data_IF_432891730094
#
_entry.id   IF_432891730094
#
_cell.length_a   1.000
_cell.length_b   1.000
_cell.length_c   1.000
_cell.angle_alpha   90.00
_cell.angle_beta   90.00
_cell.angle_gamma   90.00
#
_symmetry.space_group_name_H-M   'P 1'
#
loop_
_entity.id
_entity.type
_entity.pdbx_description
1 polymer ?
#
# COMPACT_ATOMS: atom_id res chain seq x y z
N UNK A 1 16.33 -53.20 54.76
CA UNK A 1 14.92 -52.63 54.47
C UNK A 1 16.00 -51.47 53.74
N UNK A 2 15.66 -51.32 53.04
CA UNK A 2 15.85 -50.33 50.88
C UNK A 2 14.96 -49.36 50.98
N UNK A 3 15.14 -47.88 51.11
CA UNK A 3 14.20 -46.41 50.65
C UNK A 3 14.26 -46.82 49.22
N UNK A 4 13.66 -46.74 48.79
CA UNK A 4 13.49 -46.45 47.41
C UNK A 4 12.92 -44.85 47.07
N UNK A 5 14.03 -43.71 46.98
CA UNK A 5 13.51 -42.74 46.42
C UNK A 5 13.03 -42.04 45.32
N UNK A 6 11.45 -41.71 44.97
CA UNK A 6 11.23 -41.61 43.49
C UNK A 6 11.53 -40.08 43.08
N UNK A 7 12.47 -40.00 42.72
CA UNK A 7 12.39 -38.54 41.99
C UNK A 7 11.63 -38.42 41.04
N UNK A 8 10.12 -37.49 41.29
CA UNK A 8 9.22 -36.90 40.35
C UNK A 8 9.92 -35.92 39.52
N UNK A 9 10.49 -36.20 38.26
CA UNK A 9 10.52 -35.10 36.98
C UNK A 9 9.35 -34.41 36.60
N UNK A 10 9.58 -33.06 36.94
CA UNK A 10 8.30 -31.97 36.77
C UNK A 10 8.83 -31.85 35.17
N UNK A 11 7.64 -32.23 34.33
CA UNK A 11 8.10 -31.70 32.85
C UNK A 11 7.48 -30.57 32.95
N UNK A 12 8.17 -28.96 32.60
CA UNK A 12 7.54 -27.72 32.32
C UNK A 12 7.58 -27.69 30.89
N UNK A 13 6.51 -27.81 30.77
CA UNK A 13 5.95 -27.83 29.08
C UNK A 13 6.11 -26.03 29.07
N UNK A 14 6.91 -25.64 28.51
CA UNK A 14 6.86 -23.60 28.16
C UNK A 14 5.77 -23.97 26.66
N UNK A 15 4.54 -23.08 26.99
CA UNK A 15 3.71 -23.40 26.02
C UNK A 15 4.06 -21.63 25.66
N UNK A 16 5.07 -21.78 24.48
CA UNK A 16 5.61 -20.17 23.82
C UNK A 16 4.23 -19.97 23.43
N UNK A 17 3.73 -18.61 24.50
CA UNK A 17 3.18 -17.91 23.43
C UNK A 17 3.46 -17.12 22.54
N UNK A 18 3.83 -17.38 21.28
CA UNK A 18 4.40 -16.30 20.22
C UNK A 18 3.26 -15.42 20.08
N UNK A 19 3.16 -14.26 20.87
CA UNK A 19 2.90 -13.16 20.11
C UNK A 19 3.54 -12.66 18.86
N UNK A 20 2.21 -11.95 18.11
CA UNK A 20 2.55 -11.85 16.75
C UNK A 20 3.26 -10.38 16.84
N UNK A 21 4.40 -10.27 16.30
CA UNK A 21 5.48 -9.03 16.39
C UNK A 21 4.35 -7.75 16.05
N UNK A 22 4.24 -6.95 17.17
CA UNK A 22 3.37 -5.65 16.98
C UNK A 22 3.59 -4.87 15.74
N UNK A 23 2.54 -4.09 14.89
CA UNK A 23 2.85 -3.00 13.74
C UNK A 23 3.48 -1.94 14.80
N UNK A 24 4.78 -1.84 14.04
CA UNK A 24 5.84 -1.09 14.41
C UNK A 24 5.04 0.23 13.77
N UNK A 25 4.85 1.24 14.65
CA UNK A 25 4.50 3.02 14.18
C UNK A 25 5.60 3.75 14.93
N UNK A 26 6.64 4.63 14.28
CA UNK A 26 6.97 5.62 14.18
C UNK A 26 6.45 7.04 13.77
N UNK A 27 6.44 8.31 14.42
CA UNK A 27 6.27 9.61 14.00
C UNK A 27 7.18 9.94 14.33
N UNK A 28 8.32 10.72 13.06
CA UNK A 28 8.98 11.71 13.22
C UNK A 28 8.74 12.95 12.42
N UNK A 29 8.74 14.43 12.24
CA UNK A 29 8.91 15.05 11.30
C UNK A 29 7.34 15.20 10.46
N UNK A 30 6.41 15.38 10.75
CA UNK A 30 5.06 15.03 10.12
C UNK A 30 5.00 13.60 9.05
N UNK A 31 6.09 12.39 9.34
CA UNK A 31 6.09 11.35 8.63
C UNK A 31 5.75 10.66 9.65
N UNK A 32 4.85 9.34 9.80
CA UNK A 32 4.39 8.35 10.10
C UNK A 32 5.28 6.88 9.13
N UNK A 33 6.26 6.37 10.05
CA UNK A 33 6.74 5.52 9.25
C UNK A 33 6.62 4.26 10.20
N UNK A 34 6.27 2.91 9.17
CA UNK A 34 5.29 1.83 10.03
C UNK A 34 5.70 0.38 9.09
N UNK A 35 6.35 -0.66 9.64
CA UNK A 35 7.19 -1.31 9.62
C UNK A 35 6.44 -2.79 9.99
N UNK A 36 5.88 -3.58 8.98
CA UNK A 36 5.68 -4.68 9.05
C UNK A 36 6.68 -6.00 8.89
N UNK A 37 6.96 -6.32 9.95
CA UNK A 37 7.80 -7.55 10.15
C UNK A 37 7.01 -9.20 10.67
N UNK A 38 7.91 -10.48 10.02
CA UNK A 38 7.09 -11.28 10.16
C UNK A 38 6.06 -11.63 9.59
N UNK A 39 6.08 -13.21 9.13
CA UNK A 39 5.08 -13.90 8.31
C UNK A 39 3.92 -13.58 8.60
N UNK A 40 3.50 -13.61 10.42
CA UNK A 40 2.08 -13.63 10.87
C UNK A 40 1.85 -12.26 10.32
N UNK A 41 2.08 -11.68 10.77
CA UNK A 41 1.64 -10.02 10.15
C UNK A 41 1.52 -9.65 8.75
N UNK A 42 2.64 -10.09 8.07
CA UNK A 42 2.21 -9.91 6.52
C UNK A 42 0.89 -10.24 5.84
N UNK A 43 0.78 -12.26 6.16
CA UNK A 43 -0.26 -12.61 5.97
C UNK A 43 -1.37 -12.16 6.36
N UNK A 44 -2.02 -11.13 7.19
CA UNK A 44 -3.13 -9.87 7.37
C UNK A 44 -2.96 -8.79 6.19
N UNK A 45 -2.21 -8.87 5.34
CA UNK A 45 -2.38 -7.55 4.61
C UNK A 45 -3.50 -7.72 3.77
N UNK A 46 -4.67 -7.39 2.95
CA UNK A 46 -5.35 -7.43 2.29
C UNK A 46 -6.10 -6.09 1.55
N UNK A 47 -6.12 -6.25 0.28
CA UNK A 47 -6.66 -5.37 0.25
C UNK A 47 -8.08 -4.69 -0.56
N UNK A 48 -8.63 -4.10 -0.26
CA UNK A 48 -10.55 -4.29 -0.14
C UNK A 48 -11.07 -2.85 -0.90
N UNK A 49 -11.76 -3.05 -1.56
CA UNK A 49 -12.92 -2.19 -1.73
C UNK A 49 -13.90 -1.88 -1.64
N UNK A 50 -14.74 -0.29 -1.51
CA UNK A 50 -16.13 -0.17 -1.34
C UNK A 50 -16.60 -0.05 -2.45
N UNK A 51 -18.30 -0.55 -2.37
CA UNK A 51 -19.01 0.09 -3.54
C UNK A 51 -19.28 1.26 -3.75
N UNK A 52 -19.58 1.93 -2.42
CA UNK A 52 -19.36 3.63 -2.57
C UNK A 52 -18.38 3.79 -1.77
N UNK A 53 -18.23 5.07 -2.27
CA UNK A 53 -16.62 5.83 -1.19
C UNK A 53 -17.22 5.89 0.18
N UNK A 54 -16.16 5.57 1.17
CA UNK A 54 -16.03 5.97 2.31
C UNK A 54 -15.01 6.07 2.96
N UNK A 55 -14.98 6.83 4.02
CA UNK A 55 -13.69 7.43 4.95
C UNK A 55 -13.08 6.29 5.11
N UNK A 56 -11.39 6.39 5.71
CA UNK A 56 -10.79 5.93 5.87
C UNK A 56 -11.19 4.91 7.17
N UNK A 57 -11.41 5.62 7.97
CA UNK A 57 -12.02 5.15 9.32
C UNK A 57 -13.35 4.72 9.58
N UNK A 58 -14.52 4.71 8.29
CA UNK A 58 -15.75 3.39 8.13
C UNK A 58 -14.84 1.96 7.73
N UNK A 59 -13.64 2.48 6.41
CA UNK A 59 -13.10 1.01 6.17
C UNK A 59 -12.28 0.02 7.14
N UNK A 60 -12.09 0.85 8.46
CA UNK A 60 -11.10 0.38 9.51
C UNK A 60 -12.03 -0.01 10.15
N UNK A 61 -13.18 0.38 10.75
CA UNK A 61 -13.94 0.19 11.33
C UNK A 61 -15.18 -1.16 10.81
N UNK A 62 -15.44 -1.14 9.64
CA UNK A 62 -15.84 -2.36 8.58
C UNK A 62 -14.91 -3.20 8.84
N UNK A 63 -13.67 -3.22 8.53
CA UNK A 63 -13.15 -4.37 7.97
C UNK A 63 -12.62 -4.87 9.83
N UNK A 64 -12.60 -4.22 11.05
CA UNK A 64 -11.92 -4.44 12.24
C UNK A 64 -10.36 -4.44 12.35
N UNK A 65 -10.24 -3.75 11.21
CA UNK A 65 -8.68 -4.00 11.10
C UNK A 65 -7.63 -3.34 12.15
N UNK A 66 -6.50 -3.72 12.21
CA UNK A 66 -5.54 -3.28 13.22
C UNK A 66 -4.65 -1.84 12.53
N UNK A 67 -4.70 -1.82 11.69
CA UNK A 67 -4.32 -0.77 10.53
C UNK A 67 -5.14 -0.57 9.05
N UNK A 68 -5.63 0.30 8.94
CA UNK A 68 -5.98 0.95 7.69
C UNK A 68 -5.11 2.41 6.73
N UNK A 69 -5.11 2.28 5.50
CA UNK A 69 -4.52 2.66 4.54
C UNK A 69 -5.48 3.19 3.15
N UNK A 70 -5.22 4.36 3.04
CA UNK A 70 -5.82 4.44 1.44
C UNK A 70 -5.03 3.88 0.55
N UNK A 71 -5.44 3.46 -0.86
CA UNK A 71 -4.55 3.06 -1.96
C UNK A 71 -4.50 3.33 -3.26
N UNK A 72 -5.53 3.28 -3.88
CA UNK A 72 -5.71 2.92 -5.33
C UNK A 72 -6.05 4.07 -5.84
N UNK A 73 -5.99 4.94 -7.03
CA UNK A 73 -6.74 6.06 -7.38
C UNK A 73 -8.25 5.82 -8.32
N UNK A 74 -9.09 6.54 -8.00
CA UNK A 74 -10.44 6.63 -8.27
C UNK A 74 -10.64 7.91 -8.92
N UNK A 75 -12.06 8.06 -9.86
CA UNK A 75 -12.63 9.16 -10.38
C UNK A 75 -13.51 9.64 -9.57
N UNK A 76 -13.77 10.98 -8.88
CA UNK A 76 -14.64 11.42 -8.34
C UNK A 76 -15.95 12.22 -8.85
N UNK A 77 -15.95 12.03 -9.70
CA UNK A 77 -16.99 12.41 -10.32
C UNK A 77 -17.82 11.02 -10.73
N UNK A 78 -17.52 10.15 -10.91
CA UNK A 78 -18.13 8.75 -11.07
C UNK A 78 -18.20 7.54 -10.21
N UNK A 79 -17.30 8.21 -9.17
CA UNK A 79 -16.94 6.87 -8.30
C UNK A 79 -15.95 5.87 -8.38
N UNK A 80 -16.03 5.64 -9.84
CA UNK A 80 -15.40 4.47 -10.39
C UNK A 80 -13.72 4.38 -10.22
N UNK A 81 -13.23 2.91 -10.00
CA UNK A 81 -11.33 3.06 -9.46
C UNK A 81 -10.84 3.66 -11.00
N UNK A 82 -9.69 3.88 -10.98
CA UNK A 82 -8.60 4.39 -11.95
C UNK A 82 -7.72 3.05 -11.78
N UNK A 83 -7.89 2.02 -10.75
CA UNK A 83 -6.57 1.19 -10.17
C UNK A 83 -7.40 -0.05 -10.43
N UNK A 84 -6.07 -1.25 -10.59
CA UNK A 84 -6.56 -2.78 -10.20
C UNK A 84 -6.74 -2.94 -8.76
N UNK A 85 -7.57 -3.70 -8.07
CA UNK A 85 -7.62 -3.84 -6.70
C UNK A 85 -7.65 -6.05 -6.76
N UNK A 86 -7.18 -6.60 -6.29
CA UNK A 86 -7.13 -7.79 -6.01
C UNK A 86 -7.56 -8.19 -4.96
N UNK A 87 -8.57 -8.54 -4.28
CA UNK A 87 -9.01 -9.76 -3.18
C UNK A 87 -9.07 -10.84 -2.94
N UNK A 88 -8.39 -11.80 -2.41
CA UNK A 88 -8.51 -13.29 -2.11
C UNK A 88 -8.87 -13.98 -3.32
N UNK A 89 -7.73 -13.77 -4.17
CA UNK A 89 -7.83 -14.28 -5.40
C UNK A 89 -8.16 -13.70 -6.57
N UNK A 90 -9.41 -13.16 -6.57
CA UNK A 90 -10.19 -12.06 -7.56
C UNK A 90 -10.07 -11.05 -7.34
N UNK A 91 -10.14 -10.09 -8.78
CA UNK A 91 -10.36 -8.63 -9.27
C UNK A 91 -11.37 -8.63 -8.66
N UNK A 92 -11.81 -7.34 -7.65
CA UNK A 92 -12.67 -6.68 -7.62
C UNK A 92 -12.96 -5.27 -7.72
N UNK A 93 -12.08 -4.87 -8.20
CA UNK A 93 -12.25 -3.58 -9.22
C UNK A 93 -11.27 -3.10 -9.90
N UNK A 94 -11.42 -2.63 -11.42
CA UNK A 94 -11.22 -3.10 -12.67
C UNK A 94 -11.45 -1.63 -13.52
N UNK A 95 -10.48 -0.73 -13.89
CA UNK A 95 -10.43 0.30 -14.04
C UNK A 95 -10.99 0.69 -15.59
N UNK A 96 -10.95 -0.63 -16.40
CA UNK A 96 -12.00 -0.65 -17.78
C UNK A 96 -13.39 -0.59 -17.48
N UNK A 97 -13.70 -0.53 -16.03
CA UNK A 97 -15.33 -0.51 -15.86
C UNK A 97 -15.32 1.37 -15.35
N UNK A 98 -14.60 1.74 -15.80
CA UNK A 98 -14.81 3.76 -15.77
C UNK A 98 -14.90 3.99 -16.25
N UNK A 99 -16.42 4.60 -16.87
CA UNK A 99 -16.77 5.09 -18.47
C UNK A 99 -16.11 6.42 -18.06
N UNK A 100 -15.53 7.31 -18.02
CA UNK A 100 -14.72 8.60 -17.92
C UNK A 100 -13.54 8.40 -18.45
N UNK A 101 -12.73 7.05 -17.80
CA UNK A 101 -11.48 6.83 -18.24
C UNK A 101 -11.74 6.62 -19.65
N UNK A 102 -12.54 5.48 -19.85
CA UNK A 102 -12.23 4.94 -21.33
C UNK A 102 -13.25 5.63 -22.03
N UNK A 103 -13.76 6.97 -21.97
CA UNK A 103 -14.52 7.98 -23.25
C UNK A 103 -13.63 9.28 -23.17
N UNK A 104 -13.15 9.39 -22.50
CA UNK A 104 -11.77 10.66 -22.41
C UNK A 104 -10.98 10.89 -23.91
N UNK A 105 -10.65 10.97 -24.59
CA UNK A 105 -9.31 10.49 -25.70
C UNK A 105 -8.30 10.80 -25.26
N UNK A 106 -8.00 11.54 -24.21
CA UNK A 106 -6.45 11.68 -23.68
C UNK A 106 -5.82 10.48 -22.96
N UNK A 107 -6.67 10.36 -21.94
CA UNK A 107 -6.85 9.02 -21.51
C UNK A 107 -6.76 7.67 -22.20
N UNK A 108 -7.62 7.44 -23.18
CA UNK A 108 -7.96 6.47 -24.15
C UNK A 108 -6.77 6.00 -24.92
N UNK A 109 -6.00 7.49 -25.29
CA UNK A 109 -4.82 6.71 -26.17
C UNK A 109 -3.60 6.58 -25.00
N UNK A 110 -3.58 7.42 -24.04
CA UNK A 110 -2.43 6.24 -22.68
C UNK A 110 -3.10 5.96 -22.19
N UNK A 111 -4.25 4.76 -22.44
CA UNK A 111 -4.95 3.38 -21.48
C UNK A 111 -3.66 2.84 -20.96
N UNK A 112 -2.89 2.47 -22.31
CA UNK A 112 -1.82 1.28 -21.97
C UNK A 112 -0.70 1.75 -20.65
N UNK A 113 -0.53 2.79 -20.30
CA UNK A 113 0.04 3.55 -19.60
C UNK A 113 -0.36 3.08 -18.20
N UNK A 114 -1.44 4.14 -17.93
CA UNK A 114 -2.53 4.13 -17.01
C UNK A 114 -2.64 2.35 -16.65
N UNK A 115 -2.99 1.88 -17.30
CA UNK A 115 -3.38 0.44 -16.83
C UNK A 115 -2.25 -0.37 -16.88
N UNK A 116 -1.19 -0.18 -16.83
CA UNK A 116 -0.19 -0.66 -16.13
C UNK A 116 0.64 -0.24 -15.68
N UNK A 117 0.44 0.50 -15.05
CA UNK A 117 0.75 1.85 -13.66
C UNK A 117 1.03 0.13 -12.15
N UNK A 118 2.14 0.60 -11.85
CA UNK A 118 3.36 0.25 -10.89
C UNK A 118 2.08 -0.43 -9.43
N UNK A 119 2.05 -1.05 -9.25
CA UNK A 119 1.45 -1.99 -8.15
C UNK A 119 2.27 -3.02 -6.89
N UNK A 120 1.37 -2.52 -5.53
CA UNK A 120 2.09 -4.06 -4.88
C UNK A 120 1.53 -5.13 -4.49
N UNK A 121 1.62 -6.15 -5.07
CA UNK A 121 1.24 -7.65 -5.14
C UNK A 121 1.81 -8.56 -3.54
N UNK A 122 0.88 -9.16 -3.06
CA UNK A 122 1.26 -10.22 -2.05
C UNK A 122 0.84 -11.38 -3.22
N UNK A 123 1.93 -12.23 -3.33
CA UNK A 123 1.75 -13.61 -3.91
C UNK A 123 1.64 -15.23 -3.10
N UNK A 124 0.97 -15.52 -3.68
CA UNK A 124 1.04 -17.39 -2.54
C UNK A 124 1.61 -18.14 -3.83
N UNK A 125 3.40 -18.61 -3.15
CA UNK A 125 3.62 -19.40 -3.99
C UNK A 125 4.17 -21.10 -2.99
N UNK A 126 3.62 -21.65 -3.17
CA UNK A 126 3.68 -22.92 -2.80
C UNK A 126 3.02 -22.76 -1.61
N UNK A 127 2.24 -21.77 -0.87
CA UNK A 127 2.11 -21.80 0.13
C UNK A 127 3.07 -20.83 1.21
N UNK A 128 3.82 -20.41 0.93
CA UNK A 128 5.11 -19.27 0.77
C UNK A 128 4.43 -18.43 0.07
N UNK A 129 4.43 -16.90 1.24
CA UNK A 129 3.92 -15.61 1.05
C UNK A 129 5.10 -14.77 0.47
N UNK A 130 5.09 -13.83 -1.05
CA UNK A 130 6.04 -13.31 -1.50
C UNK A 130 5.64 -11.99 -1.66
N UNK A 131 6.23 -10.95 -2.09
CA UNK A 131 5.86 -9.49 -1.80
C UNK A 131 7.01 -8.66 -3.32
N UNK A 132 5.97 -7.88 -4.28
CA UNK A 132 6.53 -7.32 -5.01
C UNK A 132 5.79 -6.04 -5.32
N UNK A 133 6.99 -5.62 -5.79
CA UNK A 133 6.22 -3.85 -6.22
C UNK A 133 7.13 -3.87 -7.76
N UNK A 134 5.75 -3.63 -8.57
CA UNK A 134 6.11 -4.25 -10.12
C UNK A 134 5.04 -3.84 -10.91
N UNK A 135 5.11 -3.88 -12.36
CA UNK A 135 4.15 -2.86 -13.22
C UNK A 135 3.18 -4.63 -12.84
N UNK A 136 1.48 -3.69 -13.62
CA UNK A 136 0.62 -4.56 -13.27
C UNK A 136 1.07 -5.72 -14.30
N UNK A 137 1.08 -5.20 -15.67
CA UNK A 137 1.18 -6.27 -16.45
C UNK A 137 2.57 -7.39 -16.37
N UNK A 138 3.11 -7.00 -14.88
CA UNK A 138 4.52 -8.17 -15.06
C UNK A 138 4.08 -9.16 -14.77
N UNK A 139 5.15 -10.32 -15.46
CA UNK A 139 4.41 -11.91 -15.32
C UNK A 139 4.79 -12.50 -14.04
N UNK A 140 3.90 -13.09 -13.77
CA UNK A 140 3.72 -13.62 -12.57
C UNK A 140 4.65 -15.63 -12.50
N UNK A 141 5.17 -15.52 -11.71
CA UNK A 141 5.91 -17.18 -11.66
C UNK A 141 4.65 -17.75 -11.80
N UNK A 142 4.53 -19.49 -12.28
CA UNK A 142 3.78 -20.03 -12.81
C UNK A 142 3.33 -21.19 -11.42
N UNK A 143 4.47 -20.94 -10.83
CA UNK A 143 3.93 -21.50 -9.27
C UNK A 143 3.45 -20.39 -8.59
N UNK A 144 3.27 -19.23 -8.52
CA UNK A 144 2.71 -17.99 -7.97
C UNK A 144 1.63 -17.34 -8.48
N UNK A 145 0.42 -17.52 -7.42
CA UNK A 145 -0.83 -16.78 -7.87
C UNK A 145 -0.92 -15.35 -6.97
N UNK A 146 -1.58 -14.63 -7.55
CA UNK A 146 -1.55 -13.55 -7.04
C UNK A 146 -3.15 -12.66 -5.91
N UNK A 147 -2.93 -13.49 -4.72
CA UNK A 147 -3.54 -13.42 -3.52
C UNK A 147 -4.07 -11.63 -3.59
N UNK A 148 -3.94 -11.31 -3.19
CA UNK A 148 -4.13 -9.74 -3.24
C UNK A 148 -3.26 -8.79 -3.59
N UNK A 149 -3.61 -7.50 -4.17
CA UNK A 149 -2.75 -6.36 -4.59
C UNK A 149 -3.73 -5.35 -4.76
N UNK A 150 -3.25 -4.03 -4.78
CA UNK A 150 -3.72 -3.04 -5.26
C UNK A 150 -2.46 -1.84 -6.03
N UNK A 151 -2.86 -1.76 -7.20
CA UNK A 151 -2.36 -1.02 -8.24
C UNK A 151 -2.47 0.73 -7.58
N UNK A 152 -1.47 1.24 -8.00
CA UNK A 152 -1.14 2.82 -7.23
C UNK A 152 -0.37 3.41 -8.70
N UNK A 153 1.20 3.67 -8.16
CA UNK A 153 1.94 4.63 -8.89
C UNK A 153 1.93 5.91 -8.47
N UNK A 154 3.22 6.61 -8.82
CA UNK A 154 4.60 6.16 -9.96
C UNK A 154 5.60 5.16 -9.17
N UNK A 155 5.72 4.49 -9.34
CA UNK A 155 6.87 3.62 -8.84
C UNK A 155 8.00 4.95 -8.68
N UNK A 156 9.07 4.59 -7.48
CA UNK A 156 9.74 5.79 -6.93
C UNK A 156 10.93 4.63 -7.03
N UNK A 157 11.06 3.77 -6.61
CA UNK A 157 12.34 2.35 -6.49
C UNK A 157 12.27 1.63 -7.74
N UNK A 158 13.43 0.50 -7.82
CA UNK A 158 14.53 1.38 -8.48
C UNK A 158 14.73 2.74 -9.48
N UNK A 159 13.44 3.06 -10.11
CA UNK A 159 13.78 4.04 -10.83
C UNK A 159 12.20 4.66 -10.89
N UNK A 160 12.23 6.22 -10.51
CA UNK A 160 10.78 6.90 -11.06
C UNK A 160 10.35 7.05 -12.09
N UNK A 161 8.94 6.64 -12.31
CA UNK A 161 8.57 6.15 -13.40
C UNK A 161 7.25 6.87 -13.81
N UNK A 162 7.60 8.32 -13.86
CA UNK A 162 6.64 9.62 -13.86
C UNK A 162 5.74 9.42 -15.64
N UNK A 163 6.55 9.42 -16.27
CA UNK A 163 6.51 9.44 -17.76
C UNK A 163 5.67 8.34 -18.11
N UNK A 164 6.35 6.91 -17.91
CA UNK A 164 5.78 5.58 -17.98
C UNK A 164 4.68 5.30 -17.55
N UNK A 165 4.37 5.80 -16.55
CA UNK A 165 3.12 5.52 -16.24
C UNK A 165 1.70 6.97 -16.17
N UNK A 166 2.15 7.75 -16.60
CA UNK A 166 1.38 8.54 -17.27
C UNK A 166 0.95 9.91 -16.72
N UNK A 167 1.88 9.45 -15.39
CA UNK A 167 1.49 10.97 -14.61
C UNK A 167 2.00 12.81 -14.86
N UNK A 168 3.37 12.64 -15.89
CA UNK A 168 3.77 13.39 -16.52
C UNK A 168 3.54 12.97 -17.93
N UNK A 169 3.31 14.17 -18.53
CA UNK A 169 3.72 14.43 -20.57
C UNK A 169 4.40 15.89 -20.76
N UNK A 170 5.73 15.59 -21.11
CA UNK A 170 6.83 16.70 -21.26
C UNK A 170 6.60 16.43 -23.62
N UNK A 171 6.99 17.85 -23.63
CA UNK A 171 7.32 18.67 -25.09
C UNK A 171 8.23 17.92 -25.55
N UNK A 172 8.78 18.42 -27.19
CA UNK A 172 9.70 18.09 -27.36
C UNK A 172 10.91 19.00 -26.80
N UNK A 173 10.85 20.02 -25.70
CA UNK A 173 11.86 20.57 -25.38
C UNK A 173 11.85 19.91 -24.02
N UNK A 174 11.39 18.94 -23.65
CA UNK A 174 11.17 18.38 -22.01
C UNK A 174 10.63 19.05 -21.06
N UNK A 175 9.73 20.16 -21.79
CA UNK A 175 8.63 21.02 -20.65
C UNK A 175 7.68 19.87 -20.13
N UNK A 176 6.91 20.24 -19.23
CA UNK A 176 6.10 19.78 -18.89
C UNK A 176 4.53 20.21 -19.40
N UNK A 177 4.08 19.41 -20.08
CA UNK A 177 2.87 19.87 -20.90
C UNK A 177 1.50 19.69 -19.69
N UNK A 178 1.85 18.42 -19.17
CA UNK A 178 0.32 17.83 -18.49
C UNK A 178 1.60 17.13 -17.11
N UNK A 179 0.22 17.22 -16.46
CA UNK A 179 0.30 16.56 -15.05
C UNK A 179 -1.31 16.15 -14.09
N UNK A 180 -0.70 14.80 -13.44
CA UNK A 180 -1.48 14.84 -12.43
C UNK A 180 -1.51 14.01 -10.97
N UNK A 181 -2.07 14.24 -10.11
CA UNK A 181 -2.22 13.41 -8.91
C UNK A 181 -1.18 14.22 -7.81
N UNK A 182 -0.92 14.92 -8.70
CA UNK A 182 0.25 16.65 -7.96
C UNK A 182 1.53 16.37 -7.72
N UNK A 183 2.27 15.07 -8.66
CA UNK A 183 3.50 14.26 -8.31
C UNK A 183 4.46 15.41 -8.76
N UNK A 184 4.47 16.34 -8.87
CA UNK A 184 5.31 17.48 -8.82
C UNK A 184 5.01 18.41 -7.50
N UNK A 185 4.03 18.52 -7.25
CA UNK A 185 3.72 19.50 -6.06
C UNK A 185 4.05 18.96 -4.70
N UNK A 186 4.31 19.54 -3.84
CA UNK A 186 4.41 18.97 -2.22
C UNK A 186 3.22 19.11 -1.47
N UNK A 187 2.58 18.05 -1.46
CA UNK A 187 1.36 17.37 -0.79
C UNK A 187 1.49 16.10 -0.14
N UNK A 188 0.41 16.07 0.92
CA UNK A 188 0.54 14.81 1.95
C UNK A 188 0.74 13.26 1.06
N UNK A 189 1.76 11.90 0.99
CA UNK A 189 1.60 11.40 0.31
C UNK A 189 1.44 9.52 1.17
N UNK A 190 1.15 9.30 0.59
CA UNK A 190 0.99 7.47 1.18
C UNK A 190 2.05 6.61 0.14
N UNK A 191 2.80 5.89 1.05
CA UNK A 191 3.78 5.48 -0.21
C UNK A 191 4.08 4.07 0.84
N UNK A 192 4.11 2.70 0.76
CA UNK A 192 4.66 1.54 0.02
C UNK A 192 6.07 0.95 -0.37
N UNK A 193 7.00 0.26 0.49
CA UNK A 193 8.19 -0.09 -0.22
C UNK A 193 8.46 -1.58 0.17
N UNK A 194 9.57 -2.30 -0.26
CA UNK A 194 9.90 -3.19 0.41
C UNK A 194 11.33 -3.58 0.54
N UNK A 195 12.25 -3.84 1.53
CA UNK A 195 13.52 -4.15 2.30
C UNK A 195 13.72 -5.47 2.57
N UNK A 196 14.77 -6.00 1.51
CA UNK A 196 15.21 -7.39 2.12
C UNK A 196 16.00 -7.22 3.11
N UNK A 197 15.68 -8.33 3.56
CA UNK A 197 16.88 -8.04 4.90
C UNK A 197 17.71 -9.52 4.68
N UNK A 198 19.07 -9.60 6.02
CA UNK A 198 19.86 -10.24 5.90
C UNK A 198 19.48 -11.41 6.32
N UNK A 199 18.49 -12.00 6.12
CA UNK A 199 18.04 -13.32 6.62
C UNK A 199 16.93 -14.21 5.27
N UNK A 200 17.14 -12.81 4.38
CA UNK A 200 16.70 -13.10 3.02
C UNK A 200 14.85 -13.22 3.27
N UNK A 201 14.29 -12.35 4.51
CA UNK A 201 13.61 -11.95 4.78
C UNK A 201 12.86 -10.69 3.95
N UNK A 202 11.10 -10.74 3.64
CA UNK A 202 11.15 -9.33 3.28
C UNK A 202 10.08 -8.71 4.37
N UNK A 203 11.14 -6.87 4.77
CA UNK A 203 9.75 -6.09 5.60
C UNK A 203 9.33 -5.08 4.69
N UNK A 204 7.73 -5.06 5.13
CA UNK A 204 7.20 -4.14 4.13
C UNK A 204 7.04 -2.63 4.92
N UNK A 205 7.54 -1.97 4.60
CA UNK A 205 7.36 -0.19 5.42
C UNK A 205 6.24 0.28 4.14
N UNK A 206 5.95 1.07 5.34
CA UNK A 206 4.66 2.69 5.07
C UNK A 206 4.82 3.65 5.27
N UNK A 207 5.14 4.50 4.66
CA UNK A 207 4.89 6.14 4.92
C UNK A 207 3.95 6.81 4.79
N UNK A 208 3.35 7.40 5.93
CA UNK A 208 2.15 8.42 5.63
C UNK A 208 2.91 9.82 5.57
N UNK A 209 3.01 10.48 4.73
CA UNK A 209 3.32 11.98 5.13
C UNK A 209 2.04 12.86 4.60
N UNK A 210 2.14 13.73 6.03
CA UNK A 210 1.33 14.09 6.75
C UNK A 210 1.34 15.70 5.86
N UNK A 211 0.90 16.61 5.91
CA UNK A 211 0.53 17.98 5.88
C UNK A 211 1.41 18.72 6.44
N UNK A 212 2.66 18.22 7.88
CA UNK A 212 3.21 18.73 8.40
C UNK A 212 4.50 19.00 7.56
N UNK A 213 4.88 17.70 6.58
CA UNK A 213 6.10 17.83 5.75
C UNK A 213 5.66 17.02 4.33
N UNK A 214 5.20 18.03 2.97
CA UNK A 214 4.15 17.61 2.47
C UNK A 214 5.37 17.16 1.39
N UNK A 215 5.84 16.31 0.63
CA UNK A 215 6.89 15.79 -0.57
C UNK A 215 6.09 15.81 -1.85
N UNK A 216 6.78 16.50 -2.87
CA UNK A 216 6.82 15.78 -4.33
C UNK A 216 7.28 14.33 -4.66
N UNK A 217 7.55 14.20 -5.57
CA UNK A 217 7.56 12.58 -5.87
C UNK A 217 9.00 12.43 -6.19
N UNK A 218 9.92 13.47 -6.24
CA UNK A 218 11.40 13.28 -6.05
C UNK A 218 11.49 13.19 -4.78
N UNK A 219 11.02 13.89 -3.65
CA UNK A 219 11.50 14.18 -2.35
C UNK A 219 11.31 12.68 -1.84
N UNK A 220 9.73 12.06 -1.97
CA UNK A 220 9.47 10.89 -1.47
C UNK A 220 10.40 9.21 -1.99
N UNK A 221 10.84 9.92 -3.39
CA UNK A 221 11.88 8.83 -3.99
C UNK A 221 12.94 8.80 -2.87
N UNK A 222 13.67 9.74 -2.45
CA UNK A 222 14.27 9.90 -1.76
C UNK A 222 14.36 9.49 -0.41
N UNK A 223 13.24 9.63 0.39
CA UNK A 223 12.56 8.75 1.45
C UNK A 223 12.95 8.02 1.51
N UNK A 224 12.70 6.99 0.27
CA UNK A 224 12.25 5.38 0.32
C UNK A 224 13.95 5.23 0.00
N UNK A 225 14.57 5.55 -0.61
CA UNK A 225 16.40 5.54 -0.78
C UNK A 225 16.65 5.36 0.55
N UNK A 226 16.69 6.48 1.15
CA UNK A 226 17.36 6.82 2.46
C UNK A 226 17.23 5.75 3.88
N UNK A 227 15.88 5.13 3.52
CA UNK A 227 15.80 3.94 4.76
C UNK A 227 16.44 2.70 3.90
N UNK A 228 16.60 2.59 3.15
CA UNK A 228 17.52 1.46 1.89
C UNK A 228 16.40 0.82 1.73
N UNK A 229 15.31 1.02 0.74
CA UNK A 229 14.27 0.05 0.31
C UNK A 229 14.76 -0.27 -0.98
N UNK A 230 14.19 -1.66 -1.46
CA UNK A 230 14.62 -2.10 -2.61
C UNK A 230 13.91 -2.13 -3.71
N UNK A 231 12.93 -1.43 -3.47
CA UNK A 231 11.46 -1.40 -4.48
C UNK A 231 10.85 -0.33 -3.54
N UNK A 232 9.52 0.39 -4.35
CA UNK A 232 8.96 1.68 -3.33
C UNK A 232 8.24 2.30 -4.96
N UNK A 233 6.53 2.52 -4.24
CA UNK A 233 5.84 2.92 -4.75
C UNK A 233 5.05 3.95 -4.21
N UNK A 234 4.08 5.17 -4.92
CA UNK A 234 3.05 5.72 -4.09
C UNK A 234 1.54 4.76 -4.53
N UNK A 235 0.85 5.31 -3.51
CA UNK A 235 -0.93 4.70 -3.51
C UNK A 235 -1.24 6.71 -3.77
N UNK A 236 -2.40 6.78 -3.74
CA UNK A 236 -3.26 7.86 -4.13
C UNK A 236 -2.92 9.00 -2.45
N UNK A 237 -2.57 10.13 -3.23
CA UNK A 237 -1.89 11.08 -2.45
C UNK A 237 -2.74 12.65 -2.05
N UNK A 238 -2.52 13.41 -1.70
CA UNK A 238 -3.21 14.93 -1.32
C UNK A 238 -4.25 14.72 -0.49
N UNK A 239 -5.31 15.03 -0.49
CA UNK A 239 -6.28 14.91 -0.02
C UNK A 239 -7.28 13.56 0.19
N UNK A 240 -6.18 12.32 -0.36
CA UNK A 240 -6.91 11.39 0.05
C UNK A 240 -5.83 10.18 1.13
N UNK A 241 -4.43 11.21 1.20
CA UNK A 241 -3.62 10.62 2.44
C UNK A 241 -4.57 10.28 3.69
N UNK A 242 -4.39 9.09 4.05
CA UNK A 242 -4.94 8.68 5.60
C UNK A 242 -4.61 7.38 5.77
N UNK A 243 -4.64 7.34 7.53
CA UNK A 243 -4.41 6.64 8.24
C UNK A 243 -5.09 6.14 9.30
N UNK A 244 -5.77 4.73 9.35
CA UNK A 244 -6.18 4.64 11.23
C UNK A 244 -5.66 3.42 11.73
N UNK A 245 -4.99 3.72 12.86
CA UNK A 245 -4.27 2.64 13.88
C UNK A 245 -4.06 2.93 15.22
N UNK A 246 -5.20 1.91 15.77
CA UNK A 246 -5.46 2.29 17.28
C UNK A 246 -5.91 3.54 17.54
N UNK A 247 -5.84 4.28 18.53
CA UNK A 247 -6.31 5.92 18.60
C UNK A 247 -5.61 7.00 17.55
N UNK A 248 -4.91 6.46 16.47
CA UNK A 248 -4.23 7.36 16.00
C UNK A 248 -4.82 7.38 14.66
N UNK A 249 -5.54 8.41 14.06
CA UNK A 249 -6.27 8.82 13.04
C UNK A 249 -5.67 10.18 11.98
N UNK A 250 -5.27 10.01 10.76
CA UNK A 250 -4.47 10.47 9.90
C UNK A 250 -5.20 10.87 8.90
N UNK A 251 -5.74 12.07 8.40
CA UNK A 251 -6.37 12.69 7.09
C UNK A 251 -5.55 13.78 6.52
N UNK A 252 -5.74 14.14 5.59
CA UNK A 252 -4.94 15.15 4.50
C UNK A 252 -5.89 16.39 5.28
N UNK A 253 -5.38 17.65 5.54
CA UNK A 253 -5.94 18.99 6.03
C UNK A 253 -6.90 19.55 4.61
N UNK A 254 -5.95 18.73 3.13
CA UNK A 254 -6.85 19.22 2.11
C UNK A 254 -7.86 18.32 1.94
N UNK A 255 -8.31 17.15 2.72
CA UNK A 255 -9.77 16.80 2.87
C UNK A 255 -10.81 17.75 3.39
N UNK A 256 -12.12 17.59 3.02
CA UNK A 256 -12.68 17.83 4.03
C UNK A 256 -13.50 17.48 5.07
N UNK A 257 -13.31 18.33 6.11
CA UNK A 257 -13.37 17.66 7.45
C UNK A 257 -12.32 16.81 8.63
N UNK A 258 -12.77 16.28 9.47
CA UNK A 258 -12.09 16.09 10.62
C UNK A 258 -11.65 14.48 10.19
N UNK A 259 -13.06 13.70 9.45
CA UNK A 259 -13.34 12.15 8.83
C UNK A 259 -12.46 12.23 7.50
N UNK A 260 -11.75 12.85 7.30
CA UNK A 260 -10.83 12.79 5.75
C UNK A 260 -11.89 12.74 4.68
N UNK A 261 -11.26 12.51 3.01
CA UNK A 261 -12.03 12.77 2.24
C UNK A 261 -12.45 11.05 1.85
N UNK A 262 -13.55 10.58 1.41
CA UNK A 262 -14.36 9.56 1.21
C UNK A 262 -13.56 9.10 0.17
N UNK A 263 -13.13 7.54 0.01
CA UNK A 263 -12.00 7.14 -1.29
C UNK A 263 -12.91 5.53 -1.42
N UNK A 264 -12.37 5.20 -2.16
CA UNK A 264 -12.97 3.53 -2.95
C UNK A 264 -12.27 2.58 -2.46
N UNK A 265 -10.91 2.53 -2.32
CA UNK A 265 -9.84 1.22 -1.67
C UNK A 265 -9.03 1.25 -0.88
N UNK A 266 -8.55 0.47 -0.07
CA UNK A 266 -7.76 0.58 0.86
C UNK A 266 -7.00 -0.41 1.35
N UNK A 267 -6.00 -0.66 1.78
CA UNK A 267 -4.98 -1.54 2.74
C UNK A 267 -5.65 -2.25 3.76
N UNK A 268 -5.61 -2.85 4.40
CA UNK A 268 -6.08 -3.39 5.55
C UNK A 268 -5.61 -4.59 6.06
N UNK A 269 -4.50 -4.14 7.19
CA UNK A 269 -4.16 -6.12 8.37
C UNK A 269 -5.64 -5.59 9.29
N UNK A 270 -5.84 -7.04 9.04
CA UNK A 270 -6.98 -7.42 10.03
C UNK A 270 -6.03 -7.70 11.36
N UNK A 271 -7.13 -8.10 11.99
CA UNK A 271 -6.91 -8.42 13.49
C UNK A 271 -6.71 -10.30 13.98
N UNK A 272 -5.89 -10.42 14.56
CA UNK A 272 -5.94 -12.37 14.40
C UNK A 272 -7.52 -12.45 15.38
#
# INVERSE_FOLDING_TARGET
>A
MKKLLGVLSLLLIFIGVTYAAPINVNYEDGIYHIVLSGEKMKKQIQFVSSQNLITNKEAHNNAKSQLTINTGFFDPKNQKTISYIVNDYHTVEDPYFNENLMSNPVLRQNLKKIVNRTEFRVLDCDSKLKYEITEHNAKVDFLCSVKTSAQGGPRLLPDLRLEEEFFIVKDENGNVIRESASVLHKVPRTLIGLKSTSKGEQEVHIFIVTNEHPMDMYEARDLCASYGLDSAMAFDGGSSTSMDYKNIHVVSTQSSGDTGRALKSFMVIKKD
#
